data_IF_285095068789
#
_entry.id   IF_285095068789
#
_cell.length_a   1.000
_cell.length_b   1.000
_cell.length_c   1.000
_cell.angle_alpha   90.00
_cell.angle_beta   90.00
_cell.angle_gamma   90.00
#
_symmetry.space_group_name_H-M   'P 1'
#
loop_
_entity.id
_entity.type
_entity.pdbx_description
1 polymer ?
#
# COMPACT_ATOMS: atom_id res chain seq x y z
N UNK A 1 -0.84 -12.55 18.49
CA UNK A 1 -1.20 -11.15 19.01
C UNK A 1 -0.95 -10.48 18.37
N UNK A 2 -1.06 -9.69 16.98
CA UNK A 2 -0.93 -8.31 16.26
C UNK A 2 -0.15 -7.36 17.42
N UNK A 3 0.38 -6.85 16.42
CA UNK A 3 1.28 -5.39 17.31
C UNK A 3 -0.02 -4.50 17.32
N UNK A 4 -0.35 -3.60 17.88
CA UNK A 4 -1.05 -2.07 17.97
C UNK A 4 -1.16 -1.87 16.63
N UNK A 5 -0.67 -1.45 16.08
CA UNK A 5 -0.12 -1.12 14.80
C UNK A 5 -1.12 -1.42 13.64
N UNK A 6 -0.54 -3.01 14.13
CA UNK A 6 -1.03 -4.36 12.71
C UNK A 6 -2.47 -4.31 12.91
N UNK A 7 -2.97 -3.95 14.45
CA UNK A 7 -4.38 -4.08 14.72
C UNK A 7 -4.87 -2.81 14.11
N UNK A 8 -4.41 -1.42 13.65
CA UNK A 8 -4.85 -0.40 13.63
C UNK A 8 -4.85 -0.15 11.75
N UNK A 9 -4.03 -0.74 11.06
CA UNK A 9 -3.64 -0.95 10.16
C UNK A 9 -4.88 -2.10 8.99
N UNK A 10 -5.46 -3.31 9.54
CA UNK A 10 -6.05 -4.02 9.96
C UNK A 10 -7.86 -3.55 9.99
N UNK A 11 -8.23 -2.65 11.11
CA UNK A 11 -9.17 -1.69 11.31
C UNK A 11 -9.15 -0.73 10.05
N UNK A 12 -8.59 -0.30 9.05
CA UNK A 12 -8.52 0.59 8.22
C UNK A 12 -9.44 -0.04 6.91
N UNK A 13 -8.98 -1.57 6.76
CA UNK A 13 -9.08 -2.40 5.80
C UNK A 13 -10.86 -3.06 6.04
N UNK A 14 -10.88 -3.04 7.07
CA UNK A 14 -12.00 -3.78 7.62
C UNK A 14 -13.66 -3.28 7.33
N UNK A 15 -14.14 -3.76 6.25
CA UNK A 15 -15.73 -3.14 5.68
C UNK A 15 -15.52 -1.86 5.53
N UNK A 16 -14.42 -1.52 4.79
CA UNK A 16 -13.89 -0.75 3.69
C UNK A 16 -13.56 -1.13 2.51
N UNK A 17 -13.20 -0.30 1.35
CA UNK A 17 -12.91 -0.58 -0.47
C UNK A 17 -11.31 -0.73 -0.05
N UNK A 18 -10.87 -0.50 1.11
CA UNK A 18 -9.27 -0.54 1.46
C UNK A 18 -8.92 -1.65 1.58
N UNK A 19 -7.84 -2.01 0.54
CA UNK A 19 -7.72 -3.87 0.21
C UNK A 19 -6.13 -3.71 0.73
N UNK A 20 -5.65 -2.84 0.90
CA UNK A 20 -4.30 -3.00 2.17
C UNK A 20 -4.11 -1.34 2.88
N UNK A 21 -2.98 -1.36 3.87
CA UNK A 21 -2.51 -0.44 4.70
C UNK A 21 -0.93 -0.71 4.48
N UNK A 22 -0.72 0.25 4.39
CA UNK A 22 1.26 0.40 4.93
C UNK A 22 1.52 1.15 5.42
N UNK A 23 2.07 1.17 6.54
CA UNK A 23 2.65 2.44 7.82
C UNK A 23 4.28 2.18 7.29
N UNK A 24 5.02 4.01 7.00
CA UNK A 24 5.69 4.12 6.27
C UNK A 24 6.12 5.13 7.93
N UNK A 25 7.03 4.69 8.79
CA UNK A 25 7.46 5.53 9.56
C UNK A 25 8.47 6.28 9.65
N UNK A 26 8.64 7.50 9.73
CA UNK A 26 9.30 9.10 9.83
C UNK A 26 10.50 8.46 11.18
N UNK A 27 11.81 8.22 10.39
CA UNK A 27 12.96 8.15 11.09
C UNK A 27 13.81 9.12 10.97
N UNK A 28 14.30 9.67 12.12
CA UNK A 28 15.18 10.72 12.62
C UNK A 28 16.26 10.42 12.19
N UNK A 29 17.16 9.32 11.52
CA UNK A 29 19.00 9.82 10.92
C UNK A 29 19.75 10.70 10.38
N UNK A 30 20.79 11.14 10.01
CA UNK A 30 21.34 11.74 9.32
C UNK A 30 20.61 12.61 8.18
N UNK A 31 19.89 11.77 7.45
CA UNK A 31 18.25 12.43 6.62
C UNK A 31 17.28 12.06 7.04
N UNK A 32 16.02 12.69 7.30
CA UNK A 32 14.61 12.75 7.23
C UNK A 32 14.15 11.52 6.43
N UNK A 33 13.80 10.35 6.93
CA UNK A 33 13.19 9.24 5.79
C UNK A 33 12.35 7.81 6.18
N UNK A 34 11.89 8.10 5.42
CA UNK A 34 10.38 7.03 5.47
C UNK A 34 10.92 5.65 5.36
N UNK A 35 10.79 4.90 6.37
CA UNK A 35 10.85 3.19 5.99
C UNK A 35 9.86 2.42 6.08
N UNK A 36 9.47 1.30 5.25
CA UNK A 36 8.36 0.44 6.26
C UNK A 36 8.05 0.01 7.23
N UNK A 37 7.45 0.18 8.34
CA UNK A 37 7.31 -0.27 9.26
C UNK A 37 6.28 -1.87 9.73
N UNK A 38 4.94 -1.45 9.16
CA UNK A 38 4.32 -2.52 9.19
C UNK A 38 3.21 -2.39 7.62
N UNK A 39 2.76 -3.68 7.65
CA UNK A 39 1.59 -3.67 6.57
C UNK A 39 0.50 -4.53 6.53
N UNK A 40 -0.82 -4.41 6.55
CA UNK A 40 -1.97 -5.09 6.51
C UNK A 40 -2.63 -5.38 4.82
N UNK A 41 -2.90 -6.39 4.41
CA UNK A 41 -3.63 -6.43 3.26
C UNK A 41 -4.80 -7.54 3.47
N UNK A 42 -6.10 -7.43 2.53
CA UNK A 42 -7.25 -8.31 2.56
C UNK A 42 -6.97 -9.34 1.61
N UNK A 43 -6.70 -10.71 2.45
CA UNK A 43 -6.17 -11.14 1.09
C UNK A 43 -7.20 -12.57 0.60
N UNK A 44 -8.72 -11.69 0.93
CA UNK A 44 -10.09 -12.20 0.62
C UNK A 44 -10.51 -12.72 -0.69
N UNK A 45 -9.33 -12.23 -1.41
CA UNK A 45 -9.98 -12.62 -2.93
C UNK A 45 -9.59 -14.48 -3.18
N UNK A 46 -9.12 -15.00 -1.99
CA UNK A 46 -10.05 -16.30 -2.48
C UNK A 46 -10.36 -16.76 -1.58
N UNK A 47 -11.98 -17.45 -1.46
CA UNK A 47 -12.98 -17.95 -0.60
C UNK A 47 -11.95 -18.99 -0.62
N UNK A 48 -11.02 -19.84 0.44
CA UNK A 48 -11.19 -21.21 0.48
C UNK A 48 -11.27 -21.84 -0.71
N UNK A 49 -9.87 -22.00 -1.01
CA UNK A 49 -9.08 -23.39 -1.40
C UNK A 49 -8.41 -24.07 -0.58
N UNK A 50 -9.75 -25.01 0.48
CA UNK A 50 -9.70 -26.03 0.72
C UNK A 50 -8.04 -26.60 1.39
N UNK A 51 -8.25 -25.87 2.51
CA UNK A 51 -6.56 -27.39 3.44
C UNK A 51 -7.69 -28.31 3.45
N UNK A 52 -7.31 -29.27 2.42
CA UNK A 52 -7.68 -30.42 1.87
C UNK A 52 -6.15 -31.57 1.92
N UNK A 53 -5.61 -31.80 2.89
CA UNK A 53 -4.65 -33.74 2.91
C UNK A 53 -3.75 -33.43 1.82
N UNK A 54 -2.69 -33.60 2.26
CA UNK A 54 -1.15 -34.38 1.75
C UNK A 54 -1.39 -34.95 1.02
N UNK A 55 -0.21 -34.60 -0.70
CA UNK A 55 0.19 -35.62 -1.56
C UNK A 55 1.39 -34.66 -2.38
N UNK A 56 2.47 -35.03 -2.65
CA UNK A 56 3.62 -34.95 -3.30
C UNK A 56 3.80 -34.16 -4.53
N UNK A 57 4.97 -33.99 -4.08
CA UNK A 57 6.28 -33.22 -5.13
C UNK A 57 5.95 -32.65 -6.68
N UNK A 58 6.60 -31.56 -6.77
CA UNK A 58 6.85 -30.87 -7.86
C UNK A 58 7.59 -29.84 -7.43
N UNK A 59 8.53 -29.85 -8.06
CA UNK A 59 9.68 -28.27 -7.94
C UNK A 59 9.15 -27.52 -8.87
N UNK A 60 9.90 -26.05 -7.77
CA UNK A 60 9.95 -24.47 -8.95
C UNK A 60 8.53 -24.23 -8.31
N UNK A 61 7.64 -23.69 -7.35
CA UNK A 61 7.20 -22.10 -7.33
C UNK A 61 7.01 -21.82 -6.20
N UNK A 62 7.66 -20.87 -5.45
CA UNK A 62 7.71 -20.32 -3.94
C UNK A 62 6.44 -19.89 -3.89
N UNK A 63 5.77 -20.10 -2.49
CA UNK A 63 3.95 -20.02 -2.52
C UNK A 63 3.78 -18.49 -2.60
N UNK A 64 4.07 -17.70 -3.16
CA UNK A 64 3.65 -16.27 -3.81
C UNK A 64 3.34 -16.04 -5.39
N UNK A 65 3.20 -17.48 -6.21
CA UNK A 65 2.32 -17.29 -7.29
C UNK A 65 0.95 -17.12 -7.40
N UNK A 66 0.06 -17.04 -6.26
CA UNK A 66 -1.22 -17.12 -6.34
C UNK A 66 -2.02 -15.44 -5.48
N UNK A 67 -0.92 -14.42 -5.32
CA UNK A 67 -1.54 -13.67 -4.52
C UNK A 67 -0.25 -12.12 -5.08
N UNK A 68 -1.37 -11.79 -6.05
CA UNK A 68 -0.57 -10.58 -7.12
C UNK A 68 -0.53 -9.24 -5.55
N UNK A 69 -1.40 -9.12 -5.18
CA UNK A 69 -1.73 -7.92 -4.02
C UNK A 69 -0.48 -8.15 -3.08
N UNK A 70 -0.50 -9.08 -2.62
CA UNK A 70 0.62 -9.52 -1.26
C UNK A 70 2.00 -9.24 -1.97
N UNK A 71 2.08 -9.78 -2.95
CA UNK A 71 3.43 -9.46 -3.58
C UNK A 71 4.02 -8.26 -3.62
N UNK A 72 2.37 -7.66 -4.20
CA UNK A 72 3.15 -5.84 -4.65
C UNK A 72 2.98 -5.14 -3.16
N UNK A 73 2.87 -5.61 -2.06
CA UNK A 73 2.68 -5.45 -0.87
C UNK A 73 4.17 -5.35 0.26
N UNK A 74 4.56 -7.04 -0.05
CA UNK A 74 5.69 -7.26 0.01
C UNK A 74 6.97 -6.61 -0.70
N UNK A 75 7.14 -6.04 -1.97
CA UNK A 75 7.88 -5.17 -2.58
C UNK A 75 8.32 -3.93 -2.24
N UNK A 76 7.03 -3.80 -1.68
CA UNK A 76 6.85 -1.92 -0.88
C UNK A 76 8.20 -1.83 0.64
N UNK A 77 7.88 -3.15 0.87
CA UNK A 77 8.99 -3.08 2.10
C UNK A 77 10.79 -2.94 1.67
N UNK A 78 11.08 -2.78 0.47
CA UNK A 78 12.34 -2.70 0.27
C UNK A 78 12.27 -0.76 -0.37
N UNK A 79 11.38 -0.21 -0.37
CA UNK A 79 11.18 0.85 -0.78
C UNK A 79 11.46 2.01 0.53
N UNK A 80 12.51 3.07 0.08
CA UNK A 80 12.70 4.06 1.10
C UNK A 80 12.28 5.73 0.34
N UNK A 81 11.59 6.46 1.31
CA UNK A 81 11.33 7.87 0.35
C UNK A 81 12.48 8.69 1.39
N UNK A 82 12.74 9.95 1.02
CA UNK A 82 13.29 10.86 1.81
C UNK A 82 11.76 12.06 2.20
N UNK A 83 12.16 12.51 2.72
CA UNK A 83 11.43 13.74 3.29
C UNK A 83 11.19 14.73 2.24
N UNK A 84 10.26 15.18 1.97
CA UNK A 84 10.01 16.37 0.64
C UNK A 84 10.14 15.94 -0.74
N UNK A 85 10.41 14.57 -1.06
CA UNK A 85 10.99 14.07 -2.00
C UNK A 85 9.18 13.31 -2.15
N UNK A 86 9.16 12.81 -3.70
CA UNK A 86 8.34 11.98 -4.12
C UNK A 86 6.85 12.58 -3.37
N UNK A 87 5.92 11.52 -3.74
CA UNK A 87 4.29 12.08 -2.93
C UNK A 87 4.36 11.69 -1.51
N UNK A 88 4.86 10.59 -1.10
CA UNK A 88 5.30 10.13 0.52
C UNK A 88 5.99 11.33 1.45
N UNK A 89 7.29 11.69 0.46
CA UNK A 89 7.43 12.72 1.19
C UNK A 89 6.68 14.39 1.17
N UNK A 90 6.41 14.53 0.04
CA UNK A 90 5.97 15.98 -0.02
C UNK A 90 4.42 15.68 0.72
N UNK A 91 3.41 14.54 1.01
CA UNK A 91 2.59 14.28 1.86
C UNK A 91 2.78 14.38 3.25
N UNK A 92 3.90 13.97 3.62
CA UNK A 92 4.35 14.11 5.12
C UNK A 92 4.51 15.76 5.22
N UNK A 93 5.45 16.40 4.65
CA UNK A 93 5.39 17.51 4.71
C UNK A 93 4.89 18.60 4.66
N UNK A 94 3.56 18.71 3.85
CA UNK A 94 2.44 19.70 3.51
C UNK A 94 1.53 18.77 4.47
N UNK A 95 1.42 18.47 5.06
CA UNK A 95 0.03 17.90 6.16
C UNK A 95 -0.99 17.08 5.38
N UNK A 96 -1.03 17.39 4.00
CA UNK A 96 -2.72 17.26 3.16
C UNK A 96 -1.76 15.84 2.95
N UNK A 97 -3.10 15.41 2.57
CA UNK A 97 -4.03 13.82 2.20
C UNK A 97 -3.72 14.02 0.55
N UNK A 98 -3.14 13.04 0.04
CA UNK A 98 -3.29 12.66 -1.34
C UNK A 98 -4.24 11.52 -2.18
N UNK A 99 -4.90 12.12 -3.10
CA UNK A 99 -5.31 10.73 -3.73
C UNK A 99 -4.71 10.43 -5.02
N UNK A 100 -4.41 9.10 -5.55
CA UNK A 100 -4.09 9.08 -6.34
C UNK A 100 -4.80 8.01 -7.46
N UNK A 101 -5.43 8.40 -8.85
CA UNK A 101 -6.15 7.19 -9.28
C UNK A 101 -5.38 6.55 -10.52
N UNK A 102 -5.80 5.51 -11.15
CA UNK A 102 -4.73 4.63 -12.16
C UNK A 102 -5.10 5.57 -13.41
N UNK A 103 -6.33 6.34 -13.66
CA UNK A 103 -6.96 7.08 -14.59
C UNK A 103 -5.65 8.33 -15.00
N UNK A 104 -5.26 8.82 -13.74
CA UNK A 104 -4.94 10.00 -14.21
C UNK A 104 -3.31 9.82 -14.30
N UNK A 105 -2.34 8.82 -13.71
CA UNK A 105 -1.15 7.91 -14.34
C UNK A 105 -0.58 7.47 -15.67
N UNK A 106 -2.24 6.86 -16.51
CA UNK A 106 -2.64 6.49 -17.64
C UNK A 106 -2.00 8.00 -18.55
N UNK A 107 -3.02 8.93 -18.68
CA UNK A 107 -3.07 9.98 -18.69
C UNK A 107 -1.47 10.79 -18.87
N UNK A 108 -0.97 10.89 -17.50
CA UNK A 108 1.05 11.35 -16.97
C UNK A 108 1.43 10.71 -17.58
N UNK A 109 1.35 9.40 -17.86
CA UNK A 109 2.43 8.40 -18.18
C UNK A 109 2.58 8.55 -19.82
N UNK A 110 1.69 9.29 -20.45
CA UNK A 110 1.65 9.69 -21.65
C UNK A 110 2.69 10.97 -21.88
N UNK A 111 2.71 11.43 -20.92
CA UNK A 111 3.42 12.90 -20.47
C UNK A 111 4.90 13.77 -19.58
N UNK A 112 4.82 12.47 -18.92
CA UNK A 112 5.70 12.05 -17.48
C UNK A 112 6.59 11.06 -17.16
N UNK A 113 7.82 10.86 -17.16
CA UNK A 113 8.32 9.74 -17.07
C UNK A 113 8.67 9.48 -15.49
N UNK A 114 8.09 10.22 -14.61
CA UNK A 114 8.44 9.98 -13.28
C UNK A 114 7.88 9.71 -12.05
N UNK A 115 6.72 8.70 -12.52
CA UNK A 115 5.81 8.23 -11.46
C UNK A 115 6.22 6.53 -11.42
N UNK A 116 6.61 6.06 -13.15
CA UNK A 116 7.06 4.73 -13.61
C UNK A 116 7.26 3.62 -12.12
N UNK A 117 8.40 4.06 -11.00
CA UNK A 117 8.69 3.01 -10.67
C UNK A 117 8.34 2.49 -9.10
N UNK A 118 7.76 3.35 -8.44
CA UNK A 118 7.34 2.94 -7.08
C UNK A 118 6.16 1.81 -7.04
N UNK A 119 4.95 1.89 -7.90
CA UNK A 119 3.99 1.96 -7.21
C UNK A 119 2.98 1.14 -8.31
N UNK A 120 3.86 0.82 -9.80
CA UNK A 120 3.42 -0.11 -10.90
C UNK A 120 3.24 -1.81 -10.39
N UNK A 121 3.51 -1.94 -9.24
CA UNK A 121 3.42 -3.11 -9.42
C UNK A 121 2.15 -3.66 -7.97
N UNK A 122 1.89 -2.35 -7.82
CA UNK A 122 0.18 -2.50 -7.17
C UNK A 122 -0.78 -2.23 -8.24
N UNK A 123 -0.70 -1.36 -9.40
CA UNK A 123 -1.37 -0.95 -10.31
C UNK A 123 -1.55 -2.24 -10.86
N UNK A 124 -0.67 -3.15 -11.24
CA UNK A 124 -0.49 -4.19 -12.12
C UNK A 124 -1.26 -5.72 -10.53
N UNK A 125 -1.43 -5.52 -9.44
CA UNK A 125 -2.41 -6.15 -8.69
C UNK A 125 -3.50 -6.34 -9.00
N UNK A 126 -3.89 -5.10 -9.42
CA UNK A 126 -5.62 -4.32 -9.51
C UNK A 126 -6.03 -3.17 -8.95
N UNK A 127 -4.86 -2.75 -8.39
CA UNK A 127 -5.45 -1.34 -7.63
C UNK A 127 -6.11 -0.03 -8.45
N UNK A 128 -6.91 0.60 -7.97
CA UNK A 128 -7.29 1.46 -8.73
C UNK A 128 -6.99 2.71 -8.08
N UNK A 129 -7.16 2.93 -6.82
CA UNK A 129 -6.88 4.23 -5.78
C UNK A 129 -5.91 3.79 -4.90
N UNK A 130 -4.70 4.78 -4.95
CA UNK A 130 -4.04 4.63 -3.97
C UNK A 130 -4.11 6.07 -3.44
N UNK A 131 -4.46 6.03 -1.55
CA UNK A 131 -4.58 7.36 -0.97
C UNK A 131 -3.11 7.12 0.04
N UNK A 132 -2.81 8.61 -0.04
CA UNK A 132 -1.23 8.97 0.91
C UNK A 132 -1.73 9.54 1.71
N UNK A 133 -2.15 9.56 2.98
CA UNK A 133 -2.61 10.14 4.31
C UNK A 133 -1.09 10.61 5.27
N UNK A 134 -1.10 11.75 6.01
CA UNK A 134 0.01 12.06 6.71
C UNK A 134 -0.50 12.03 8.03
N UNK A 135 0.21 11.53 8.84
CA UNK A 135 0.10 11.03 10.74
C UNK A 135 1.43 11.44 11.13
N UNK A 136 1.56 13.13 11.29
CA UNK A 136 2.13 13.86 11.90
C UNK A 136 2.50 13.43 13.26
N UNK A 137 3.27 13.55 13.94
CA UNK A 137 4.50 13.44 13.28
C UNK A 137 5.35 12.38 12.97
N UNK A 138 4.25 11.06 13.37
CA UNK A 138 4.84 9.82 13.29
C UNK A 138 5.47 9.02 11.92
N UNK A 139 4.76 9.65 11.00
CA UNK A 139 4.57 8.67 9.58
C UNK A 139 3.79 9.47 8.55
N UNK A 140 3.16 8.36 7.47
CA UNK A 140 2.82 8.47 6.67
C UNK A 140 1.81 6.82 6.11
N UNK A 141 0.49 6.74 6.34
CA UNK A 141 -0.22 5.39 5.79
C UNK A 141 -0.30 6.09 4.48
N UNK A 142 -0.42 4.77 3.40
CA UNK A 142 -0.62 4.74 2.17
C UNK A 142 -1.67 3.59 2.37
N UNK A 143 -2.82 3.82 1.88
CA UNK A 143 -3.74 3.12 1.45
C UNK A 143 -4.10 2.78 -0.31
N UNK A 144 -4.93 1.25 0.17
CA UNK A 144 -4.77 1.18 -1.46
C UNK A 144 -6.19 0.38 -1.89
N UNK A 145 -6.93 0.47 -2.92
CA UNK A 145 -8.16 -0.15 -3.12
C UNK A 145 -8.67 -0.47 -5.01
N UNK A 146 -8.95 -1.62 -4.59
CA UNK A 146 -9.76 -2.14 -6.16
C UNK A 146 -10.51 -0.83 -7.09
N UNK A 147 -11.66 -0.29 -5.98
CA UNK A 147 -12.29 0.31 -6.42
C UNK A 147 -11.52 1.85 -6.94
N UNK A 148 -12.37 2.87 -7.65
CA UNK A 148 -12.12 4.33 -7.35
C UNK A 148 -12.83 5.15 -5.93
N UNK A 149 -11.95 5.55 -4.88
CA UNK A 149 -12.45 6.07 -3.90
C UNK A 149 -12.26 7.20 -3.91
N UNK A 150 -13.40 8.07 -3.89
CA UNK A 150 -13.05 9.83 -3.48
C UNK A 150 -13.11 9.98 -2.08
N UNK A 151 -12.30 10.83 -1.83
CA UNK A 151 -11.93 11.61 -0.78
C UNK A 151 -13.36 11.64 0.05
N UNK A 152 -14.49 12.28 -0.68
CA UNK A 152 -15.46 12.84 -0.02
C UNK A 152 -16.55 11.76 0.44
N UNK A 153 -15.97 10.09 0.29
CA UNK A 153 -16.79 9.01 0.84
C UNK A 153 -15.66 8.50 1.96
N UNK A 154 -14.10 8.80 2.11
CA UNK A 154 -13.95 8.70 2.95
C UNK A 154 -13.49 9.22 4.69
N UNK A 155 -14.29 10.03 4.45
CA UNK A 155 -14.35 11.24 5.55
C UNK A 155 -14.38 10.25 7.22
N UNK A 156 -13.89 9.28 7.41
CA UNK A 156 -13.64 8.33 8.29
C UNK A 156 -12.25 8.25 9.12
N UNK A 157 -11.14 9.16 7.89
CA UNK A 157 -9.72 8.57 8.05
C UNK A 157 -9.14 10.15 9.16
N UNK A 158 -10.64 10.82 9.18
CA UNK A 158 -9.91 12.02 10.42
C UNK A 158 -10.46 11.99 11.53
#
# INVERSE_FOLDING_TARGET
MGSRLQQVLRSLCLNTDWKYAVFWKLRHRARMMFTWEDAYYDSNQYPDKMWSNETTCGMNEGPYSHDPLGLAVAKMSYQVYSLGEGVVGQVAVSGKHSWIFLDQIVVDASSSSELCGGWQTQFSAGIKTIAVVAVIPHGVVQLGSLHKVQEKICRYIY
#
